data_IF_807418170114
#
_entry.id   IF_807418170114
#
_cell.length_a   1.000
_cell.length_b   1.000
_cell.length_c   1.000
_cell.angle_alpha   90.00
_cell.angle_beta   90.00
_cell.angle_gamma   90.00
#
_symmetry.space_group_name_H-M   'P 1'
#
loop_
_entity.id
_entity.type
_entity.pdbx_description
1 polymer ?
#
# COMPACT_ATOMS: atom_id res chain seq x y z
N UNK A 1 26.38 8.87 -6.49
CA UNK A 1 26.60 7.73 -5.58
C UNK A 1 24.88 7.14 -5.68
N UNK A 2 24.88 5.91 -6.37
CA UNK A 2 24.04 5.07 -6.46
C UNK A 2 23.79 4.16 -5.38
N UNK A 3 23.08 3.79 -4.41
CA UNK A 3 22.65 2.71 -3.32
C UNK A 3 22.56 1.60 -3.50
N UNK A 4 23.10 0.83 -3.30
CA UNK A 4 22.80 -1.00 -3.93
C UNK A 4 22.07 -1.78 -2.94
N UNK A 5 21.26 -2.50 -2.95
CA UNK A 5 20.69 -3.32 -2.06
C UNK A 5 21.11 -4.83 -2.79
N UNK A 6 21.49 -5.90 -2.02
CA UNK A 6 21.48 -7.17 -2.62
C UNK A 6 20.69 -8.06 -1.74
N UNK A 7 20.67 -9.31 -2.65
CA UNK A 7 20.41 -10.70 -2.69
C UNK A 7 18.37 -10.64 -1.32
N UNK A 8 17.91 -9.37 -2.10
CA UNK A 8 16.36 -9.49 -1.67
C UNK A 8 15.81 -11.08 -2.25
N UNK A 9 15.60 -11.48 -1.69
CA UNK A 9 14.60 -12.86 -1.54
C UNK A 9 13.18 -13.52 -1.48
N UNK A 10 13.15 -12.54 -0.57
CA UNK A 10 11.85 -12.19 -0.29
C UNK A 10 11.33 -10.89 0.21
N UNK A 11 11.13 -10.33 1.23
CA UNK A 11 10.67 -8.91 1.58
C UNK A 11 11.87 -8.37 2.02
N UNK A 12 12.22 -6.69 1.63
CA UNK A 12 13.24 -6.53 2.45
C UNK A 12 12.77 -4.57 2.52
N UNK A 13 12.60 -4.34 3.75
CA UNK A 13 12.46 -2.64 3.80
C UNK A 13 13.43 -2.05 3.93
N UNK A 14 13.86 -1.17 2.85
CA UNK A 14 14.52 -0.18 2.68
C UNK A 14 14.10 1.56 2.87
N UNK A 15 15.44 2.25 3.54
CA UNK A 15 15.01 3.67 3.60
C UNK A 15 15.80 3.98 2.69
N UNK A 16 15.05 5.10 1.96
CA UNK A 16 15.76 5.76 0.48
C UNK A 16 16.07 6.90 1.59
N UNK A 17 16.87 8.23 1.06
CA UNK A 17 17.34 8.91 1.31
C UNK A 17 17.56 10.35 0.32
N UNK A 18 16.94 10.07 -0.44
CA UNK A 18 16.73 11.23 -1.81
C UNK A 18 17.63 10.43 -3.00
N UNK A 19 18.72 9.72 -2.51
CA UNK A 19 18.96 9.52 -4.05
C UNK A 19 18.82 7.91 -4.71
N UNK A 20 19.20 7.54 -5.85
CA UNK A 20 18.44 6.06 -6.22
C UNK A 20 18.98 5.19 -5.32
N UNK A 21 18.18 4.32 -5.32
CA UNK A 21 18.68 3.07 -4.80
C UNK A 21 18.56 1.50 -5.61
N UNK A 22 19.54 0.89 -6.01
CA UNK A 22 19.39 -0.17 -7.25
C UNK A 22 19.09 -1.41 -5.58
N UNK A 23 17.95 -2.53 -6.16
CA UNK A 23 17.90 -2.92 -5.47
C UNK A 23 17.71 -4.31 -6.59
N UNK A 24 18.49 -5.34 -5.91
CA UNK A 24 19.20 -6.60 -6.97
C UNK A 24 18.36 -7.82 -6.59
N UNK A 25 17.78 -8.55 -7.39
CA UNK A 25 17.05 -10.19 -6.82
C UNK A 25 18.43 -10.80 -7.68
N UNK A 26 17.81 -12.09 -7.05
CA UNK A 26 18.25 -13.29 -7.30
C UNK A 26 17.91 -13.87 -8.75
N UNK A 27 18.27 -14.20 -9.58
CA UNK A 27 18.03 -14.33 -11.14
C UNK A 27 17.02 -15.46 -11.27
N UNK A 28 16.19 -16.40 -10.14
CA UNK A 28 15.90 -16.91 -10.23
C UNK A 28 13.78 -16.37 -10.10
N UNK A 29 13.87 -14.74 -10.13
CA UNK A 29 12.47 -14.27 -9.51
C UNK A 29 12.86 -13.65 -11.17
N UNK A 30 11.48 -13.52 -11.68
CA UNK A 30 10.38 -13.03 -12.65
C UNK A 30 10.30 -11.56 -12.52
N UNK A 31 10.13 -11.09 -11.21
CA UNK A 31 9.08 -9.79 -11.01
C UNK A 31 9.22 -9.70 -9.34
N UNK A 32 8.85 -8.22 -8.87
CA UNK A 32 8.68 -7.77 -7.75
C UNK A 32 7.50 -7.06 -7.58
N UNK A 33 7.43 -6.90 -6.13
CA UNK A 33 6.18 -5.90 -5.56
C UNK A 33 6.90 -5.17 -4.58
N UNK A 34 6.48 -3.55 -4.55
CA UNK A 34 7.11 -2.43 -4.04
C UNK A 34 5.78 -2.03 -3.39
N UNK A 35 5.54 -1.91 -2.12
CA UNK A 35 5.08 -1.04 -0.96
C UNK A 35 5.68 -0.03 -0.71
N UNK A 36 5.44 1.28 -0.82
CA UNK A 36 5.46 2.74 -0.76
C UNK A 36 4.84 2.36 0.68
N UNK A 37 5.42 2.92 1.53
CA UNK A 37 5.59 3.50 3.40
C UNK A 37 5.86 5.10 3.45
N UNK A 38 6.59 5.74 2.62
CA UNK A 38 7.32 6.67 2.50
C UNK A 38 6.81 8.22 2.97
N UNK A 39 5.47 8.34 2.92
CA UNK A 39 4.77 9.42 3.20
C UNK A 39 5.15 10.27 2.12
N UNK A 40 6.02 9.58 1.09
CA UNK A 40 5.80 10.75 -0.50
C UNK A 40 5.56 10.37 -1.60
N UNK A 41 5.45 10.38 -2.93
CA UNK A 41 5.58 10.04 -3.80
C UNK A 41 6.88 9.14 -3.96
N UNK A 42 7.20 8.02 -4.76
CA UNK A 42 8.67 7.33 -5.18
C UNK A 42 8.13 6.89 -6.86
N UNK A 43 9.92 7.18 -6.99
CA UNK A 43 9.27 7.03 -8.77
C UNK A 43 10.41 5.18 -8.88
N UNK A 44 9.98 4.51 -9.85
CA UNK A 44 10.53 3.12 -10.29
C UNK A 44 10.64 3.26 -11.70
N UNK A 45 12.03 2.25 -11.76
CA UNK A 45 12.32 2.17 -13.16
C UNK A 45 13.38 0.64 -13.12
N UNK A 46 13.30 0.18 -14.42
CA UNK A 46 13.69 -0.76 -14.60
C UNK A 46 15.20 -0.19 -15.44
N UNK A 47 15.40 1.26 -15.62
CA UNK A 47 16.95 1.66 -15.99
C UNK A 47 17.02 2.79 -15.05
N UNK A 48 18.88 2.28 -14.61
CA UNK A 48 19.45 3.82 -14.25
C UNK A 48 19.31 4.50 -14.22
N UNK A 49 19.36 6.02 -13.45
CA UNK A 49 19.38 7.56 -13.72
C UNK A 49 17.91 8.07 -14.58
N UNK A 50 17.04 7.39 -14.60
CA UNK A 50 15.72 7.86 -15.21
C UNK A 50 14.56 8.38 -14.20
N UNK A 51 14.12 9.90 -14.84
CA UNK A 51 13.71 10.91 -13.86
C UNK A 51 11.78 10.14 -14.50
N UNK A 52 11.07 11.20 -13.24
CA UNK A 52 9.58 11.21 -13.33
C UNK A 52 9.12 11.65 -14.64
N UNK A 53 8.39 10.95 -15.36
CA UNK A 53 7.58 11.60 -16.98
C UNK A 53 8.73 10.56 -17.87
N UNK A 54 9.66 10.01 -17.94
CA UNK A 54 10.34 8.99 -18.58
C UNK A 54 9.63 7.87 -18.92
N UNK A 55 10.23 7.23 -20.24
CA UNK A 55 9.49 5.75 -20.39
C UNK A 55 9.93 4.56 -19.76
N UNK A 56 8.72 3.89 -19.30
CA UNK A 56 8.89 2.95 -18.60
C UNK A 56 9.45 3.05 -17.06
N UNK A 57 9.00 4.60 -16.38
CA UNK A 57 9.13 5.17 -14.96
C UNK A 57 7.77 5.19 -14.58
N UNK A 58 7.54 4.71 -13.41
CA UNK A 58 6.20 4.54 -12.73
C UNK A 58 6.65 5.22 -11.47
N UNK A 59 5.50 6.39 -11.23
CA UNK A 59 5.44 7.17 -9.90
C UNK A 59 4.53 5.92 -8.75
N UNK A 60 4.80 5.62 -7.76
CA UNK A 60 4.21 5.17 -6.47
C UNK A 60 3.48 6.10 -5.94
N UNK A 61 2.24 6.18 -5.61
CA UNK A 61 2.12 7.39 -4.59
C UNK A 61 2.14 6.80 -3.23
N UNK A 62 2.11 7.35 -2.05
CA UNK A 62 2.36 7.23 -0.35
C UNK A 62 1.33 6.01 0.14
N UNK A 63 1.60 4.92 0.45
CA UNK A 63 0.34 3.90 0.90
C UNK A 63 -0.07 3.07 -0.02
N UNK A 64 0.63 3.52 -1.25
CA UNK A 64 0.31 2.49 -2.59
C UNK A 64 0.98 1.44 -2.65
N UNK A 65 0.40 0.18 -3.84
CA UNK A 65 1.77 -0.83 -3.83
C UNK A 65 1.59 -0.88 -5.30
N UNK A 66 2.78 -1.46 -5.96
CA UNK A 66 2.99 -1.86 -7.26
C UNK A 66 3.57 -2.89 -7.58
N UNK A 67 2.89 -4.28 -8.75
CA UNK A 67 3.39 -5.06 -8.72
C UNK A 67 3.50 -5.04 -10.28
N UNK A 68 4.85 -6.10 -10.56
CA UNK A 68 5.20 -6.56 -11.95
C UNK A 68 5.80 -7.71 -11.54
N UNK A 69 5.20 -8.58 -13.39
CA UNK A 69 5.75 -9.67 -13.83
C UNK A 69 6.36 -9.15 -15.02
N UNK A 70 8.03 -10.58 -15.42
CA UNK A 70 8.25 -10.48 -16.73
C UNK A 70 9.29 -9.29 -16.72
N UNK A 71 10.46 -9.78 -15.71
CA UNK A 71 11.88 -9.21 -15.24
C UNK A 71 12.79 -9.83 -16.43
N UNK A 72 12.81 -10.32 -17.70
CA UNK A 72 13.07 -11.25 -18.44
C UNK A 72 14.37 -10.62 -18.35
N UNK A 73 15.96 -11.54 -18.66
CA UNK A 73 17.22 -10.56 -18.59
C UNK A 73 17.72 -9.36 -17.69
N UNK A 74 16.28 -8.85 -16.73
CA UNK A 74 16.72 -8.33 -15.49
C UNK A 74 17.11 -8.42 -14.06
N UNK A 75 17.69 -8.34 -13.38
CA UNK A 75 18.11 -8.32 -12.06
C UNK A 75 17.81 -7.27 -11.01
N UNK A 76 17.63 -5.93 -11.41
CA UNK A 76 17.96 -4.63 -10.84
C UNK A 76 16.43 -4.10 -11.19
N UNK A 77 15.79 -3.38 -9.75
CA UNK A 77 15.12 -2.25 -9.77
C UNK A 77 15.51 -1.07 -9.30
N UNK A 78 15.38 0.00 -9.87
CA UNK A 78 16.00 1.58 -9.84
C UNK A 78 14.71 2.16 -8.66
N UNK A 79 14.70 2.40 -7.64
CA UNK A 79 13.81 2.89 -6.66
C UNK A 79 14.53 4.46 -6.54
N UNK A 80 13.92 5.72 -6.54
CA UNK A 80 14.26 7.33 -6.12
C UNK A 80 12.92 7.45 -5.12
N UNK A 81 13.48 8.21 -4.08
CA UNK A 81 12.59 9.01 -3.25
C UNK A 81 13.21 9.08 -1.77
N UNK A 82 12.60 9.18 -1.21
CA UNK A 82 12.65 9.23 0.53
C UNK A 82 11.80 8.79 1.70
N UNK A 83 12.28 7.79 2.35
CA UNK A 83 11.68 7.35 3.59
C UNK A 83 11.59 5.72 3.54
N UNK A 84 10.63 5.32 4.11
CA UNK A 84 10.64 3.47 3.70
C UNK A 84 9.93 3.22 2.94
N UNK A 85 10.43 1.97 2.30
CA UNK A 85 9.74 1.11 1.24
C UNK A 85 9.84 -0.04 1.36
N UNK A 86 9.16 -1.33 1.42
CA UNK A 86 8.90 -2.25 1.09
C UNK A 86 9.49 -2.86 -0.28
N UNK A 87 10.00 -3.81 -0.16
CA UNK A 87 10.27 -4.60 -1.93
C UNK A 87 10.65 -5.77 -1.77
N UNK A 88 9.85 -6.65 -2.25
CA UNK A 88 9.61 -8.25 -2.11
C UNK A 88 9.69 -8.63 -3.93
N UNK A 89 10.60 -10.18 -3.77
CA UNK A 89 10.69 -10.58 -5.04
C UNK A 89 9.91 -11.96 -5.34
N UNK A 90 9.34 -11.91 -6.73
CA UNK A 90 8.21 -12.80 -6.82
C UNK A 90 8.82 -13.63 -8.20
N UNK A 91 7.55 -14.76 -7.56
CA UNK A 91 7.70 -15.98 -9.13
C UNK A 91 6.37 -16.00 -9.96
N UNK A 92 5.34 -15.68 -8.75
CA UNK A 92 3.88 -16.04 -8.97
C UNK A 92 3.04 -13.94 -9.59
N UNK A 93 1.97 -14.46 -10.08
CA UNK A 93 1.33 -13.40 -10.44
C UNK A 93 0.36 -12.90 -9.38
N UNK A 94 0.67 -13.56 -8.25
CA UNK A 94 -0.55 -13.04 -7.08
C UNK A 94 0.72 -12.02 -6.59
N UNK A 95 -0.18 -11.08 -5.92
CA UNK A 95 0.92 -9.62 -5.02
C UNK A 95 1.18 -10.17 -3.29
N UNK A 96 2.39 -9.96 -3.30
CA UNK A 96 3.04 -10.15 -2.26
C UNK A 96 2.17 -8.96 -1.23
N UNK A 97 2.13 -7.84 -1.25
CA UNK A 97 1.84 -6.77 -0.69
C UNK A 97 -0.17 -6.96 -1.34
N UNK A 98 -1.11 -7.21 -0.45
CA UNK A 98 -2.47 -6.80 -0.23
C UNK A 98 -2.50 -5.37 -0.61
N UNK A 99 -3.07 -4.69 -1.41
CA UNK A 99 -3.69 -3.37 -1.67
C UNK A 99 -4.18 -2.88 -0.35
N UNK A 100 -3.96 -1.65 -0.08
CA UNK A 100 -4.84 -1.37 1.29
C UNK A 100 -5.70 -0.33 0.62
N UNK A 101 -7.14 -1.45 0.65
CA UNK A 101 -8.30 -0.95 0.63
C UNK A 101 -8.83 0.29 1.85
N UNK A 102 -8.73 1.62 1.53
CA UNK A 102 -9.09 2.25 2.83
C UNK A 102 -10.80 1.86 2.58
N UNK A 103 -10.96 1.16 3.67
CA UNK A 103 -12.55 1.06 4.48
C UNK A 103 -13.02 1.99 4.09
N UNK A 104 -14.14 1.28 2.75
CA UNK A 104 -15.01 2.15 2.57
C UNK A 104 -15.80 4.12 2.67
N UNK A 105 -14.71 4.78 2.15
CA UNK A 105 -15.19 6.16 2.13
C UNK A 105 -16.63 6.63 1.07
N UNK A 106 -17.76 6.16 1.45
CA UNK A 106 -19.03 6.89 1.32
C UNK A 106 -20.03 5.94 1.71
N UNK A 107 -20.94 5.97 3.31
CA UNK A 107 -21.62 5.10 3.46
C UNK A 107 -21.75 5.25 4.90
N UNK A 108 -22.79 6.03 5.83
CA UNK A 108 -23.12 6.24 6.99
C UNK A 108 -22.95 5.10 8.02
N UNK A 109 -21.66 4.68 9.16
CA UNK A 109 -21.96 3.61 9.73
C UNK A 109 -23.24 3.52 10.80
N UNK A 110 -24.36 3.57 10.08
CA UNK A 110 -25.43 3.00 10.76
C UNK A 110 -24.83 1.60 11.18
N UNK A 111 -23.96 1.44 12.03
CA UNK A 111 -23.55 -0.08 12.68
C UNK A 111 -24.10 0.55 14.23
N UNK A 112 -25.71 -0.20 14.75
CA UNK A 112 -26.48 -0.19 16.24
C UNK A 112 -24.98 -1.11 17.18
N UNK A 113 -24.67 -0.14 18.32
CA UNK A 113 -24.12 -0.21 19.83
C UNK A 113 -24.77 -1.51 20.42
N UNK A 114 -23.87 -2.61 20.49
CA UNK A 114 -24.48 -4.16 20.87
C UNK A 114 -24.02 -3.82 22.89
N UNK A 115 -25.03 -3.64 23.80
CA UNK A 115 -25.07 -3.46 24.68
C UNK A 115 -25.50 -4.68 25.45
N UNK A 116 -24.98 -5.33 26.35
CA UNK A 116 -25.89 -6.71 26.85
C UNK A 116 -26.54 -7.52 25.82
N UNK A 117 -25.82 -7.46 24.89
CA UNK A 117 -27.22 -8.68 23.50
C UNK A 117 -27.82 -7.72 22.83
N UNK A 118 -28.04 -6.60 23.28
CA UNK A 118 -28.96 -5.89 22.21
C UNK A 118 -28.57 -4.66 21.53
N UNK A 119 -28.83 -4.71 20.20
CA UNK A 119 -28.28 -4.20 19.51
C UNK A 119 -29.24 -2.59 19.73
N UNK A 120 -28.06 -1.74 19.40
CA UNK A 120 -29.01 -0.30 19.46
C UNK A 120 -28.84 0.44 18.02
N UNK A 121 -29.62 1.05 17.56
CA UNK A 121 -28.95 1.87 16.27
C UNK A 121 -28.36 3.39 16.69
N UNK A 122 -27.49 3.67 15.89
CA UNK A 122 -27.02 5.24 15.94
C UNK A 122 -27.51 6.07 14.81
N UNK A 123 -27.91 6.75 15.56
CA UNK A 123 -28.58 7.97 14.57
C UNK A 123 -27.40 8.95 14.50
N UNK A 124 -27.76 9.92 13.23
CA UNK A 124 -26.79 10.91 13.59
C UNK A 124 -27.15 11.90 14.87
N UNK A 125 -26.09 12.89 14.97
CA UNK A 125 -26.40 13.92 15.83
C UNK A 125 -27.54 15.00 15.24
N UNK A 126 -28.89 15.46 15.53
CA UNK A 126 -29.76 16.12 14.72
C UNK A 126 -31.06 15.51 13.77
N UNK A 127 -31.02 14.39 14.36
CA UNK A 127 -32.10 12.98 13.18
C UNK A 127 -33.11 13.44 14.66
N UNK A 128 -34.56 14.02 14.64
CA UNK A 128 -35.57 13.74 15.19
C UNK A 128 -35.89 12.26 15.36
N UNK A 129 -36.00 11.71 16.71
CA UNK A 129 -36.44 10.08 16.96
C UNK A 129 -37.17 10.75 17.80
N UNK A 130 -38.58 9.98 17.12
CA UNK A 130 -39.72 9.42 18.28
C UNK A 130 -39.55 8.57 19.07
N UNK A 131 -39.40 8.94 20.07
CA UNK A 131 -39.04 7.53 21.27
C UNK A 131 -40.85 7.72 21.46
N UNK A 132 -41.53 6.46 21.43
CA UNK A 132 -42.63 5.76 21.93
C UNK A 132 -42.97 5.87 23.07
N UNK A 133 -43.53 6.63 23.74
CA UNK A 133 -43.59 6.74 25.14
C UNK A 133 -43.96 5.55 25.59
N UNK A 134 -43.05 4.37 26.10
CA UNK A 134 -43.64 3.28 27.12
C UNK A 134 -44.40 3.49 28.25
N UNK A 135 -45.53 3.55 27.90
CA UNK A 135 -46.20 3.38 29.13
C UNK A 135 -46.08 2.65 30.40
N UNK A 136 -45.21 3.02 31.49
CA UNK A 136 -45.05 2.30 32.61
C UNK A 136 -46.47 2.04 33.85
N UNK A 137 -46.99 0.39 33.11
CA UNK A 137 -47.86 0.02 34.30
C UNK A 137 -47.68 -0.16 35.37
N UNK A 138 -47.98 0.68 36.25
CA UNK A 138 -47.34 0.16 37.57
C UNK A 138 -48.89 -0.30 38.27
#
# INVERSE_FOLDING_TARGET
>A
MIKEVKGCNRVIEITLDGTECAVKFDAKYNGFDIRNKSGKDITVSLKSGAAKGDDGVITIGDGETFNYMHMMGLDTVYITGSGAVAVAAKNEAAANFKAVQKGGGSGMKTGGITLHGQVLPIYAVGEAVDIADTEVIG
#
